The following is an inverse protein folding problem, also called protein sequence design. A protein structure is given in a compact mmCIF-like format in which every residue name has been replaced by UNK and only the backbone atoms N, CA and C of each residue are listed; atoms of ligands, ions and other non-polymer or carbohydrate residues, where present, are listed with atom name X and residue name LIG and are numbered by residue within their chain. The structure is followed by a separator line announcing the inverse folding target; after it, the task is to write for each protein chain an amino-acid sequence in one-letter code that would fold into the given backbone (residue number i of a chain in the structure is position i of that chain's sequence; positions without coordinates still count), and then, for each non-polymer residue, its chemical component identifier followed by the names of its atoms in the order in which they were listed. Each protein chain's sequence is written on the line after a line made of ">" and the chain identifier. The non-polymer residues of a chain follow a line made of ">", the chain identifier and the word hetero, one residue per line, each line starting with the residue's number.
data_IF_952647433021
#
_entry.id   IF_952647433021
#
_cell.length_a   1.000
_cell.length_b   1.000
_cell.length_c   1.000
_cell.angle_alpha   90.00
_cell.angle_beta   90.00
_cell.angle_gamma   90.00
#
_symmetry.space_group_name_H-M   'P 1'
#
loop_
_entity.id
_entity.type
_entity.pdbx_description
1 polymer ?
#
# COMPACT_ATOMS: atom_id res chain seq x y z
N UNK A 1 -2.81 -27.39 -12.41
CA UNK A 1 -2.41 -26.71 -12.35
C UNK A 1 -2.00 -26.47 -11.69
N UNK A 2 -2.33 -27.32 -11.98
CA UNK A 2 -1.43 -27.29 -10.81
C UNK A 2 -0.61 -26.60 -10.31
N UNK A 3 0.20 -26.74 -10.35
CA UNK A 3 1.30 -25.88 -9.68
C UNK A 3 0.59 -24.80 -9.58
N UNK A 4 -0.20 -24.68 -10.96
CA UNK A 4 -0.69 -22.74 -11.03
C UNK A 4 -1.70 -22.22 -10.26
N UNK A 5 -2.22 -23.23 -9.37
CA UNK A 5 -2.80 -22.69 -8.27
C UNK A 5 -2.13 -21.60 -7.61
N UNK A 6 -1.11 -21.70 -7.33
CA UNK A 6 0.08 -20.60 -7.01
C UNK A 6 -0.19 -18.97 -7.21
N UNK A 7 -0.81 -19.07 -8.24
CA UNK A 7 -1.07 -17.74 -9.14
C UNK A 7 -2.20 -17.25 -9.36
N UNK A 8 -2.40 -17.04 -7.90
CA UNK A 8 -3.92 -16.39 -7.76
C UNK A 8 -3.98 -14.85 -7.79
N UNK A 9 -3.47 -14.37 -8.02
CA UNK A 9 -2.81 -12.66 -7.99
C UNK A 9 -2.17 -12.37 -9.14
N UNK A 10 -2.24 -11.13 -9.75
CA UNK A 10 -1.53 -10.36 -10.41
C UNK A 10 -0.46 -10.11 -10.43
N UNK A 11 0.88 -10.39 -11.01
CA UNK A 11 1.61 -10.09 -10.68
C UNK A 11 2.59 -9.02 -10.92
N UNK A 12 1.58 -7.99 -12.15
CA UNK A 12 1.63 -6.52 -11.90
C UNK A 12 1.55 -6.09 -10.22
N UNK A 13 1.38 -6.14 -9.50
CA UNK A 13 1.14 -5.63 -8.24
C UNK A 13 2.61 -5.37 -8.33
N UNK A 14 3.59 -6.54 -8.32
CA UNK A 14 5.06 -6.54 -7.82
C UNK A 14 5.79 -5.37 -8.30
N UNK A 15 5.43 -4.68 -7.93
CA UNK A 15 6.29 -2.92 -8.90
C UNK A 15 6.32 -1.87 -7.50
N UNK A 16 6.65 -0.25 -7.96
CA UNK A 16 6.97 0.23 -7.13
C UNK A 16 5.55 1.33 -7.46
N UNK A 17 5.09 1.75 -6.18
CA UNK A 17 3.12 2.36 -6.29
C UNK A 17 3.56 3.72 -5.71
N UNK A 18 3.29 5.30 -6.17
CA UNK A 18 3.15 6.22 -5.36
C UNK A 18 1.38 6.86 -5.12
N UNK A 19 1.06 6.71 -3.97
CA UNK A 19 -0.28 7.50 -3.46
C UNK A 19 -0.80 8.38 -4.70
N UNK A 20 -2.07 8.33 -4.86
CA UNK A 20 -2.29 9.65 -5.62
C UNK A 20 -3.34 11.04 -4.53
N UNK A 21 -4.40 9.59 -4.60
CA UNK A 21 -5.95 9.66 -3.97
C UNK A 21 -6.12 8.86 -2.56
N UNK A 22 -6.51 9.59 -1.60
CA UNK A 22 -6.81 8.06 -0.38
C UNK A 22 -8.50 9.07 0.17
N UNK A 23 -9.15 8.35 0.73
CA UNK A 23 -10.96 8.49 1.08
C UNK A 23 -10.27 9.53 1.42
N UNK A 24 -11.42 10.73 2.30
CA UNK A 24 -11.37 11.57 3.26
C UNK A 24 -9.72 12.53 3.44
N UNK A 25 -9.16 12.50 2.42
CA UNK A 25 -8.11 13.41 2.43
C UNK A 25 -7.45 14.22 0.98
N UNK A 26 -7.05 15.54 1.02
CA UNK A 26 -6.74 15.74 0.03
C UNK A 26 -5.00 16.03 -0.12
N UNK A 27 -4.56 14.95 -0.41
CA UNK A 27 -3.30 14.67 -0.50
C UNK A 27 -2.48 15.37 -1.20
N UNK A 28 -2.83 16.25 -2.38
CA UNK A 28 -2.32 17.55 -3.43
C UNK A 28 -2.01 18.86 -1.86
N UNK A 29 -2.91 18.91 -0.55
CA UNK A 29 -3.03 20.12 -0.06
C UNK A 29 -1.84 19.33 1.27
N UNK A 30 -1.51 18.36 1.43
CA UNK A 30 -1.01 18.20 2.15
C UNK A 30 0.55 18.36 2.76
N UNK A 31 1.02 18.69 3.52
CA UNK A 31 2.76 19.00 3.47
C UNK A 31 3.34 17.85 4.00
N UNK A 32 3.66 17.09 3.35
CA UNK A 32 4.57 15.92 3.86
C UNK A 32 6.04 15.90 3.35
N UNK A 33 6.37 15.46 4.71
CA UNK A 33 7.94 15.33 5.19
C UNK A 33 8.35 15.10 3.79
N UNK A 34 8.35 13.79 3.60
CA UNK A 34 8.94 12.99 2.38
C UNK A 34 8.61 12.71 1.22
N UNK A 35 7.56 13.81 0.72
CA UNK A 35 6.29 13.80 -0.24
C UNK A 35 5.20 12.56 -0.06
N UNK A 36 4.82 12.30 -1.06
CA UNK A 36 3.47 11.45 -1.19
C UNK A 36 4.06 9.94 -1.11
N UNK A 37 3.64 9.10 0.41
CA UNK A 37 4.20 7.99 0.23
C UNK A 37 4.15 6.80 -1.04
N UNK A 38 4.84 5.69 -0.86
CA UNK A 38 5.19 5.06 -1.52
C UNK A 38 5.53 3.76 -1.39
N UNK A 39 4.76 2.98 -1.89
CA UNK A 39 5.26 1.43 -1.42
C UNK A 39 5.59 0.75 -2.53
N UNK A 40 6.28 -0.35 -2.21
CA UNK A 40 7.00 -1.13 -3.29
C UNK A 40 6.68 -2.96 -2.92
N UNK A 41 5.80 -3.38 -3.36
CA UNK A 41 5.51 -4.81 -3.07
C UNK A 41 6.48 -6.31 -3.79
N UNK A 42 6.85 -6.92 -2.87
CA UNK A 42 7.66 -7.99 -3.14
C UNK A 42 7.18 -9.28 -3.69
N UNK A 43 6.89 -9.70 -4.20
CA UNK A 43 5.60 -10.81 -4.51
C UNK A 43 6.49 -12.30 -3.96
N UNK A 44 7.64 -12.35 -4.73
CA UNK A 44 8.27 -13.27 -4.48
C UNK A 44 8.79 -13.70 -2.74
N UNK A 45 9.04 -12.68 -2.24
CA UNK A 45 9.05 -12.61 -0.56
C UNK A 45 7.66 -12.30 0.37
N UNK A 46 6.44 -12.22 -0.62
CA UNK A 46 5.54 -11.47 0.26
C UNK A 46 5.34 -10.55 1.09
N UNK A 47 6.28 -9.60 1.24
CA UNK A 47 6.22 -8.88 1.41
C UNK A 47 6.65 -7.22 0.84
N UNK A 48 5.85 -5.83 1.83
CA UNK A 48 6.14 -5.03 1.30
C UNK A 48 6.95 -4.08 2.12
N UNK A 49 7.39 -2.96 1.52
CA UNK A 49 7.99 -1.77 2.42
C UNK A 49 7.73 -0.53 1.18
N UNK A 50 8.06 0.35 2.15
CA UNK A 50 7.17 1.99 1.76
C UNK A 50 7.79 3.06 2.79
N UNK A 51 7.00 4.26 2.39
CA UNK A 51 7.78 5.29 2.98
C UNK A 51 6.35 6.07 3.09
N UNK A 52 5.74 6.13 4.27
CA UNK A 52 4.14 6.61 4.25
C UNK A 52 4.38 8.25 4.70
N UNK A 53 5.16 8.77 4.19
CA UNK A 53 4.99 10.39 4.57
C UNK A 53 6.45 10.86 5.21
N UNK A 54 6.74 10.14 6.71
CA UNK A 54 7.31 10.63 7.85
C UNK A 54 8.41 8.92 7.39
N UNK A 55 7.75 8.00 8.44
CA UNK A 55 8.33 6.93 8.09
C UNK A 55 8.52 5.86 7.31
N UNK A 56 9.40 5.15 7.40
CA UNK A 56 9.16 4.18 6.46
C UNK A 56 8.40 2.97 7.29
N UNK A 57 7.85 2.28 6.35
CA UNK A 57 7.30 1.05 6.97
C UNK A 57 7.52 -0.52 6.24
N UNK A 58 7.32 -1.37 7.01
CA UNK A 58 7.23 -2.81 6.01
C UNK A 58 6.79 -3.86 6.86
N UNK A 59 6.50 -4.64 6.01
CA UNK A 59 5.35 -6.10 6.96
C UNK A 59 5.49 -7.28 5.85
N UNK A 60 4.93 -8.08 6.42
CA UNK A 60 4.36 -9.32 5.80
C UNK A 60 2.50 -8.76 4.99
N UNK A 61 3.05 -10.05 3.99
CA UNK A 61 1.65 -10.02 3.18
C UNK A 61 1.28 -11.40 2.31
N UNK A 62 -0.41 -11.24 2.44
CA UNK A 62 -0.38 -12.67 1.56
C UNK A 62 -1.16 -11.67 0.49
N UNK A 63 -1.36 -12.68 -0.63
CA UNK A 63 -1.99 -12.19 -2.17
C UNK A 63 -3.08 -13.24 -2.22
N UNK A 64 -4.03 -13.39 -2.45
CA UNK A 64 -4.96 -14.58 -3.13
C UNK A 64 -6.04 -13.83 -3.51
N UNK A 65 -6.01 -14.19 -5.13
CA UNK A 65 -7.05 -13.15 -5.71
C UNK A 65 -6.69 -12.31 -5.63
N UNK A 66 -7.77 -11.38 -5.64
CA UNK A 66 -8.07 -9.91 -5.61
C UNK A 66 -7.83 -9.27 -4.24
N UNK A 67 -7.10 -10.25 -2.92
CA UNK A 67 -7.32 -9.79 -1.53
C UNK A 67 -5.49 -9.68 -1.44
N UNK A 68 -5.06 -9.01 -0.42
CA UNK A 68 -4.34 -8.68 0.52
C UNK A 68 -4.44 -8.49 1.72
N UNK A 69 -4.11 -9.50 2.41
CA UNK A 69 -3.83 -9.31 3.41
C UNK A 69 -2.41 -9.35 4.70
N UNK A 70 -2.36 -7.66 4.75
CA UNK A 70 -1.41 -7.74 5.50
C UNK A 70 -1.23 -7.93 6.78
N UNK A 71 0.18 -8.09 7.31
CA UNK A 71 0.35 -8.79 8.93
C UNK A 71 0.74 -7.09 9.25
N UNK A 72 1.34 -7.18 10.93
CA UNK A 72 1.79 -6.18 11.45
C UNK A 72 2.91 -5.17 10.65
N UNK A 73 2.13 -4.34 10.73
CA UNK A 73 3.25 -2.87 9.79
C UNK A 73 4.00 -2.70 10.65
N UNK A 74 5.70 -2.42 10.43
CA UNK A 74 6.58 -2.10 11.37
C UNK A 74 7.56 -1.17 10.84
N UNK A 75 7.56 -0.34 11.60
CA UNK A 75 8.27 1.21 10.69
C UNK A 75 9.10 1.80 11.82
N UNK A 76 10.04 2.99 11.26
CA UNK A 76 10.53 4.04 12.14
C UNK A 76 9.44 4.30 13.05
N UNK A 77 10.14 5.31 14.24
CA UNK A 77 9.62 5.66 15.09
C UNK A 77 9.95 7.30 15.05
N UNK A 78 9.74 7.95 13.99
CA UNK A 78 10.16 9.35 13.83
C UNK A 78 9.22 9.98 13.87
N UNK A 79 8.75 11.41 14.59
CA UNK A 79 7.84 12.41 14.55
C UNK A 79 7.74 13.57 13.50
N UNK A 80 6.74 13.95 12.46
CA UNK A 80 6.64 14.55 12.24
C UNK A 80 6.01 15.52 11.76
N UNK A 81 5.95 17.23 11.88
CA UNK A 81 4.92 18.00 11.93
C UNK A 81 3.18 17.50 11.43
N UNK A 82 3.14 16.67 10.20
CA UNK A 82 2.40 16.27 9.99
C UNK A 82 2.00 14.89 9.86
N UNK A 83 1.46 14.16 10.61
CA UNK A 83 1.27 12.89 10.47
C UNK A 83 -0.16 12.12 10.15
N UNK A 84 -1.10 12.75 9.65
CA UNK A 84 -2.42 12.50 9.07
C UNK A 84 -2.12 11.33 8.46
N UNK A 85 -1.63 11.34 7.02
CA UNK A 85 -1.67 10.42 6.01
C UNK A 85 -1.24 9.54 6.29
N UNK A 86 0.44 9.38 7.22
CA UNK A 86 0.95 7.94 7.77
C UNK A 86 0.12 7.60 8.85
N UNK A 87 -0.49 8.16 9.67
CA UNK A 87 -1.95 7.36 10.51
C UNK A 87 -2.96 7.17 9.36
N UNK A 88 -3.54 7.65 8.55
CA UNK A 88 -4.48 7.01 7.97
C UNK A 88 -4.16 6.04 7.39
N UNK A 89 -3.03 5.57 6.68
CA UNK A 89 -2.30 4.14 5.92
C UNK A 89 -2.82 3.50 6.90
N UNK A 90 -1.64 3.52 8.20
CA UNK A 90 -1.23 2.94 8.97
C UNK A 90 -2.86 2.39 9.51
N UNK A 91 -3.74 2.94 9.57
CA UNK A 91 -5.22 2.42 10.50
C UNK A 91 -5.97 1.75 9.09
N UNK A 92 -5.67 2.11 7.37
CA UNK A 92 -6.31 1.60 6.70
C UNK A 92 -5.65 -0.28 6.53
N UNK A 93 -4.27 -0.25 6.27
CA UNK A 93 -3.79 -1.68 6.33
C UNK A 93 -3.11 -2.32 7.03
N UNK A 94 -3.27 -1.75 8.57
CA UNK A 94 -2.76 -2.40 9.50
C UNK A 94 -3.26 -3.69 9.94
N UNK A 95 -2.64 -5.31 9.73
CA UNK A 95 -3.81 -6.39 9.65
C UNK A 95 -5.02 -6.29 9.13
N UNK A 96 -4.91 -5.79 8.47
CA UNK A 96 -5.89 -5.98 7.88
C UNK A 96 -6.22 -6.56 6.32
N UNK A 97 -7.68 -6.84 5.42
CA UNK A 97 -7.59 -7.62 4.07
C UNK A 97 -8.16 -6.40 3.22
N UNK A 98 -7.71 -5.86 2.34
CA UNK A 98 -7.93 -4.84 1.44
C UNK A 98 -8.33 -6.12 0.07
N UNK A 99 -9.01 -5.40 -0.73
CA UNK A 99 -9.03 -5.62 -2.13
C UNK A 99 -8.19 -4.64 -2.67
N UNK A 100 -7.96 -5.53 -3.71
CA UNK A 100 -7.08 -4.42 -4.81
C UNK A 100 -7.78 -5.07 -6.31
N UNK A 101 -7.20 -4.12 -7.50
CA UNK A 101 -7.43 -4.04 -8.63
C UNK A 101 -6.11 -3.03 -9.11
N UNK A 102 -6.36 -3.37 -10.74
CA UNK A 102 -5.19 -2.79 -11.28
C UNK A 102 -5.24 -2.53 -12.34
N UNK A 103 -5.33 -1.65 -13.38
CA UNK A 103 -6.27 -0.85 -13.91
C UNK A 103 -5.12 -0.19 -15.02
N UNK A 104 -4.22 -0.73 -16.02
CA UNK A 104 -3.08 -0.19 -16.53
C UNK A 104 -2.06 0.29 -15.64
N UNK A 105 -1.56 1.52 -15.16
CA UNK A 105 -0.46 2.29 -14.39
C UNK A 105 -1.18 2.35 -13.19
N UNK A 106 -2.33 1.90 -12.64
CA UNK A 106 -2.86 2.85 -11.65
C UNK A 106 -3.69 1.07 -11.03
N UNK A 107 -3.06 1.47 -9.55
CA UNK A 107 -3.67 0.42 -8.22
C UNK A 107 -4.15 0.94 -7.51
N UNK A 108 -5.70 0.01 -6.88
CA UNK A 108 -6.46 0.77 -6.29
C UNK A 108 -6.59 0.16 -5.09
N UNK A 109 -6.68 0.39 -3.94
CA UNK A 109 -6.67 -0.67 -2.64
C UNK A 109 -7.64 -0.25 -1.75
N UNK A 110 -8.85 -1.58 -1.41
CA UNK A 110 -10.27 -1.02 -0.81
C UNK A 110 -10.29 -1.61 0.36
N UNK A 111 -10.10 -0.89 1.47
CA UNK A 111 -9.65 -0.86 3.07
C UNK A 111 -10.95 -0.87 3.37
N UNK A 112 -12.30 -1.55 3.96
CA UNK A 112 -13.59 -1.02 4.22
C UNK A 112 -13.99 0.01 3.21
N UNK A 113 -14.40 1.47 4.31
CA UNK A 113 -14.62 2.33 3.73
C UNK A 113 -14.09 3.23 2.79
N UNK A 114 -12.21 3.02 3.03
CA UNK A 114 -11.51 3.88 2.58
C UNK A 114 -10.87 3.35 1.23
N UNK A 115 -10.50 4.27 0.24
CA UNK A 115 -10.19 3.87 -0.97
C UNK A 115 -9.04 4.45 -1.20
N UNK A 116 -8.01 3.48 -1.72
CA UNK A 116 -6.35 4.61 -2.06
C UNK A 116 -6.10 3.99 -3.45
N UNK A 117 -5.63 5.15 -4.12
CA UNK A 117 -5.30 5.00 -5.49
C UNK A 117 -4.26 5.33 -5.80
N UNK A 118 -3.23 4.82 -6.33
CA UNK A 118 -1.76 4.74 -6.74
C UNK A 118 -1.42 4.41 -8.16
N UNK A 119 -0.14 5.09 -8.67
CA UNK A 119 0.19 5.33 -9.86
C UNK A 119 1.67 4.32 -9.94
N UNK A 120 1.69 3.90 -10.92
CA UNK A 120 3.17 2.71 -10.86
C UNK A 120 4.32 3.81 -11.54
N UNK A 121 5.59 3.80 -10.24
CA UNK A 121 6.64 4.81 -10.59
C UNK A 121 7.38 4.12 -11.78
N UNK A 122 7.32 4.99 -13.00
CA UNK A 122 8.23 4.78 -13.87
C UNK A 122 8.13 5.88 -14.68
#
# INVERSE_FOLDING_TARGET
>A
VGGCGGYLYDYKLNDIWVIEEMTGLKLKKEKLTKGAPLFEFHLSEMRFSGQASCNNLTGKMEVVGNKITFGNLMGTLMACPNMKVEKAIIKALDQKTVTYSIDKMKLTLVSGKTKMVFKKVD
#
